data_IF_647030115852
#
_entry.id   IF_647030115852
#
_cell.length_a   1.000
_cell.length_b   1.000
_cell.length_c   1.000
_cell.angle_alpha   90.00
_cell.angle_beta   90.00
_cell.angle_gamma   90.00
#
_symmetry.space_group_name_H-M   'P 1'
#
loop_
_entity.id
_entity.type
_entity.pdbx_description
1 polymer ?
#
# COMPACT_ATOMS: atom_id res chain seq x y z
N UNK A 1 3.88 14.12 14.95
CA UNK A 1 3.19 13.55 14.27
C UNK A 1 3.41 11.65 15.02
N UNK A 2 1.70 11.63 14.93
CA UNK A 2 1.06 10.04 15.69
C UNK A 2 0.42 9.51 14.64
N UNK A 3 1.33 8.00 14.51
CA UNK A 3 0.49 7.32 13.77
C UNK A 3 0.09 6.15 14.42
N UNK A 4 -0.88 5.84 14.09
CA UNK A 4 -1.53 4.60 14.75
C UNK A 4 -2.41 3.62 13.70
N UNK A 5 -2.40 2.53 13.98
CA UNK A 5 -2.90 1.18 13.09
C UNK A 5 -2.61 0.03 13.23
N UNK A 6 -2.66 -0.76 12.12
CA UNK A 6 -2.13 -2.12 12.27
C UNK A 6 -0.81 -2.07 11.14
N UNK A 7 -0.25 -1.76 11.67
CA UNK A 7 1.56 -2.08 10.94
C UNK A 7 2.42 -2.90 11.46
N UNK A 8 1.44 -4.43 10.99
CA UNK A 8 2.44 -5.38 11.65
C UNK A 8 4.05 -5.72 10.45
N UNK A 9 3.50 -5.33 9.27
CA UNK A 9 4.48 -5.42 8.57
C UNK A 9 5.64 -4.44 8.13
N UNK A 10 5.22 -3.32 8.61
CA UNK A 10 6.24 -1.57 8.34
C UNK A 10 6.50 -1.58 9.77
N UNK A 11 7.41 -0.84 9.50
CA UNK A 11 7.90 0.04 11.24
C UNK A 11 7.25 1.53 11.00
N UNK A 12 6.68 1.77 12.32
CA UNK A 12 6.70 3.22 12.06
C UNK A 12 7.24 4.15 11.69
N UNK A 13 8.85 3.55 12.05
CA UNK A 13 9.82 4.46 11.55
C UNK A 13 9.98 4.40 10.14
N UNK A 14 10.05 3.14 9.70
CA UNK A 14 10.18 3.23 8.14
C UNK A 14 9.12 3.88 6.94
N UNK A 15 7.71 4.21 7.92
CA UNK A 15 6.61 4.69 7.36
C UNK A 15 6.96 6.33 7.13
N UNK A 16 7.30 6.75 8.64
CA UNK A 16 7.71 7.90 9.14
C UNK A 16 8.73 8.26 8.01
N UNK A 17 9.71 7.71 8.00
CA UNK A 17 10.61 8.16 6.94
C UNK A 17 10.71 8.25 5.58
N UNK A 18 9.93 7.55 4.54
CA UNK A 18 9.49 7.43 3.86
C UNK A 18 8.57 8.56 3.25
N UNK A 19 7.52 8.89 4.27
CA UNK A 19 6.20 9.60 3.87
C UNK A 19 6.35 11.38 4.61
N UNK A 20 7.24 11.11 5.42
CA UNK A 20 7.55 12.65 6.13
C UNK A 20 8.06 13.85 4.83
N UNK A 21 8.87 13.43 4.42
CA UNK A 21 9.78 13.89 3.18
C UNK A 21 8.47 14.83 2.02
N UNK A 22 7.65 14.30 2.26
CA UNK A 22 6.29 14.85 0.90
C UNK A 22 5.41 15.52 2.09
N UNK A 23 5.32 15.41 3.11
CA UNK A 23 4.75 16.33 4.22
C UNK A 23 5.30 17.71 4.20
N UNK A 24 5.51 18.21 3.13
CA UNK A 24 5.93 19.95 2.97
C UNK A 24 4.64 20.93 3.42
N UNK A 25 5.46 21.99 4.36
CA UNK A 25 5.14 22.89 4.94
C UNK A 25 4.56 23.11 6.20
N UNK A 26 4.06 24.12 7.30
CA UNK A 26 3.86 24.31 8.14
C UNK A 26 2.90 23.58 8.65
N UNK A 27 2.50 23.35 10.13
CA UNK A 27 1.06 22.52 10.38
C UNK A 27 -0.33 23.55 10.00
N UNK A 28 -0.44 24.33 9.78
CA UNK A 28 -1.50 25.15 9.03
C UNK A 28 -1.41 24.67 7.61
N UNK A 29 -0.26 24.98 6.86
CA UNK A 29 -0.47 24.86 5.64
C UNK A 29 0.13 23.71 4.23
N UNK A 30 0.42 22.43 5.38
CA UNK A 30 0.70 21.74 4.72
C UNK A 30 -0.66 21.06 3.90
N UNK A 31 -0.32 20.24 2.64
CA UNK A 31 -1.38 19.23 1.94
C UNK A 31 -1.70 17.71 1.99
N UNK A 32 -3.07 17.62 3.21
CA UNK A 32 -2.85 16.26 3.73
C UNK A 32 -3.30 15.69 2.58
N UNK A 33 -3.58 15.88 1.60
CA UNK A 33 -4.18 14.61 0.38
C UNK A 33 -2.71 14.57 -0.09
N UNK A 34 -1.77 14.72 -0.07
CA UNK A 34 -0.44 14.59 -1.10
C UNK A 34 0.43 13.94 0.15
N UNK A 35 0.27 14.20 1.46
CA UNK A 35 0.69 13.45 2.93
C UNK A 35 -0.16 11.82 3.01
N UNK A 36 -1.71 11.78 2.19
CA UNK A 36 -1.97 10.51 2.24
C UNK A 36 -1.80 9.94 1.20
N UNK A 37 -1.50 10.68 0.06
CA UNK A 37 -1.12 10.11 -0.93
C UNK A 37 0.78 9.04 -0.48
N UNK A 38 1.39 10.14 0.27
CA UNK A 38 2.72 9.23 0.67
C UNK A 38 2.58 8.36 0.96
N UNK A 39 1.91 8.03 2.21
CA UNK A 39 1.78 6.94 2.90
C UNK A 39 0.84 5.77 2.45
N UNK A 40 -0.48 5.98 1.52
CA UNK A 40 -0.82 5.24 0.89
C UNK A 40 0.59 4.91 -0.26
N UNK A 41 1.37 5.18 -0.65
CA UNK A 41 2.27 4.62 -1.52
C UNK A 41 3.38 3.62 -1.35
N UNK A 42 3.66 3.43 0.35
CA UNK A 42 4.20 2.65 0.90
C UNK A 42 3.75 1.34 1.12
N UNK A 43 4.41 0.29 0.58
CA UNK A 43 4.08 -1.14 0.33
C UNK A 43 3.51 -1.68 1.79
N UNK A 44 2.29 -2.36 1.64
CA UNK A 44 1.31 -2.38 2.91
C UNK A 44 0.53 -1.81 3.26
N UNK A 45 0.19 -0.51 2.72
CA UNK A 45 -0.37 0.54 3.34
C UNK A 45 -1.88 0.61 2.44
N UNK A 46 -3.03 0.24 2.40
CA UNK A 46 -3.92 0.17 2.07
C UNK A 46 -4.36 1.69 1.95
N UNK A 47 -4.95 2.35 3.15
CA UNK A 47 -5.52 3.39 3.78
C UNK A 47 -4.62 4.24 4.26
N UNK A 48 -4.74 5.34 4.16
CA UNK A 48 -4.43 6.71 5.07
C UNK A 48 -5.20 7.50 5.29
N UNK A 49 -5.16 7.98 6.69
CA UNK A 49 -6.26 8.74 7.40
C UNK A 49 -5.51 10.11 7.94
N UNK A 50 -5.84 11.36 7.66
CA UNK A 50 -4.39 12.31 7.67
C UNK A 50 -5.72 13.43 8.58
N UNK A 51 -5.60 13.20 10.03
CA UNK A 51 -6.15 14.40 10.67
C UNK A 51 -5.09 15.32 11.65
N UNK A 52 -5.98 16.70 11.50
CA UNK A 52 -5.22 17.28 12.62
C UNK A 52 -5.94 17.61 13.75
N UNK A 53 -5.07 17.87 14.89
CA UNK A 53 -5.29 17.55 15.91
C UNK A 53 -4.46 18.72 16.83
N UNK A 54 -5.05 19.70 17.51
CA UNK A 54 -4.93 20.73 18.08
C UNK A 54 -4.22 20.74 19.24
N UNK A 55 -3.19 21.06 19.88
CA UNK A 55 -2.81 22.33 19.16
C UNK A 55 -1.81 22.27 17.92
N UNK A 56 -0.89 21.04 18.01
CA UNK A 56 -0.22 21.02 16.55
C UNK A 56 0.14 20.03 16.41
N UNK A 57 -0.74 18.82 16.69
CA UNK A 57 -0.69 17.16 16.40
C UNK A 57 -1.42 16.92 14.91
N UNK A 58 -0.66 16.27 14.32
CA UNK A 58 -0.73 15.37 12.95
C UNK A 58 -1.33 13.82 13.30
N UNK A 59 -2.53 13.36 13.44
CA UNK A 59 -2.73 12.29 14.12
C UNK A 59 -3.12 11.49 12.28
N UNK A 60 -2.45 10.82 12.30
CA UNK A 60 -2.39 9.18 11.13
C UNK A 60 -2.73 8.37 11.24
N UNK A 61 -3.94 7.67 10.85
CA UNK A 61 -4.10 6.07 11.27
C UNK A 61 -4.05 5.33 9.70
N UNK A 62 -3.43 4.26 9.88
CA UNK A 62 -3.04 3.58 8.71
C UNK A 62 -4.36 1.83 8.55
N UNK A 63 -4.60 1.88 7.23
CA UNK A 63 -5.06 0.33 7.30
C UNK A 63 -3.98 -0.18 6.31
N UNK A 64 -4.18 -1.66 7.01
CA UNK A 64 -2.32 -2.17 5.93
C UNK A 64 -3.30 -3.14 5.21
N UNK A 65 -3.19 -3.55 3.99
CA UNK A 65 -3.18 -4.67 3.50
C UNK A 65 -3.55 -6.01 3.64
N UNK A 66 -4.23 -6.87 3.76
CA UNK A 66 -4.21 -7.91 3.99
C UNK A 66 -4.31 -9.17 3.03
N UNK A 67 -3.11 -9.54 2.86
CA UNK A 67 -2.26 -10.62 2.01
C UNK A 67 -4.07 -11.62 1.91
N UNK A 68 -4.52 -11.82 0.84
CA UNK A 68 -5.41 -12.84 0.49
C UNK A 68 -5.29 -14.16 -0.60
N UNK A 69 -4.73 -13.72 -1.60
CA UNK A 69 -3.64 -14.20 -2.60
C UNK A 69 -3.03 -13.87 -3.42
N UNK A 70 -1.83 -14.77 -4.24
CA UNK A 70 -0.60 -13.89 -5.19
C UNK A 70 -1.47 -13.71 -6.35
N UNK A 71 -0.91 -13.09 -7.39
CA UNK A 71 -1.88 -12.48 -8.10
C UNK A 71 -1.02 -12.27 -9.79
N UNK A 72 -1.31 -13.04 -10.43
CA UNK A 72 -1.11 -13.63 -11.82
C UNK A 72 -1.77 -12.42 -12.82
N UNK A 73 -1.14 -11.56 -13.33
CA UNK A 73 -1.74 -10.81 -14.35
C UNK A 73 -2.28 -11.47 -15.57
N UNK A 74 -3.01 -11.94 -15.70
CA UNK A 74 -3.33 -12.62 -17.42
C UNK A 74 -3.24 -11.72 -18.52
N UNK A 75 -2.89 -11.80 -19.71
CA UNK A 75 -2.98 -10.98 -20.63
C UNK A 75 -3.33 -11.69 -21.47
N UNK A 76 -4.29 -11.16 -22.38
CA UNK A 76 -5.07 -11.57 -23.60
C UNK A 76 -4.64 -11.45 -25.02
N UNK A 77 -3.23 -10.73 -24.65
CA UNK A 77 -2.24 -10.78 -26.34
C UNK A 77 -1.64 -11.74 -26.30
N UNK A 78 -1.56 -11.71 -27.99
CA UNK A 78 -0.66 -13.18 -28.37
C UNK A 78 1.08 -12.37 -27.89
N UNK A 79 1.41 -11.71 -27.57
CA UNK A 79 2.76 -11.15 -27.30
C UNK A 79 2.95 -11.90 -25.92
N UNK A 80 3.40 -13.26 -25.74
CA UNK A 80 3.68 -13.47 -24.20
C UNK A 80 5.18 -13.06 -23.71
N UNK A 81 6.03 -12.05 -24.45
CA UNK A 81 7.40 -11.91 -24.68
C UNK A 81 7.63 -10.98 -23.22
N UNK A 82 6.64 -10.15 -23.07
CA UNK A 82 6.81 -9.29 -21.70
C UNK A 82 6.97 -9.54 -20.44
N UNK A 83 6.18 -10.94 -20.46
CA UNK A 83 5.56 -11.53 -19.40
C UNK A 83 6.65 -11.93 -18.08
N UNK A 84 7.90 -12.21 -18.45
CA UNK A 84 9.36 -12.95 -17.71
C UNK A 84 9.41 -11.75 -16.49
N UNK A 85 9.17 -10.33 -16.73
CA UNK A 85 9.50 -9.18 -15.58
C UNK A 85 8.37 -8.49 -15.00
N UNK A 86 7.09 -9.42 -15.21
CA UNK A 86 5.76 -8.70 -14.27
C UNK A 86 6.09 -9.38 -12.75
N UNK A 87 6.68 -8.45 -11.99
CA UNK A 87 6.72 -8.12 -10.32
C UNK A 87 5.51 -9.17 -9.79
N UNK A 88 5.51 -10.41 -9.82
CA UNK A 88 4.49 -10.96 -9.07
C UNK A 88 3.17 -10.06 -7.56
N UNK A 89 2.05 -9.90 -8.26
CA UNK A 89 1.78 -8.97 -7.25
C UNK A 89 0.75 -9.62 -6.24
N UNK A 90 0.20 -9.44 -5.06
CA UNK A 90 -0.50 -9.60 -3.94
C UNK A 90 -2.24 -8.88 -4.13
N UNK A 91 -3.27 -9.81 -4.03
CA UNK A 91 -4.09 -9.02 -3.73
C UNK A 91 -5.11 -9.57 -2.40
N UNK A 92 -5.86 -8.60 -2.38
CA UNK A 92 -5.91 -8.22 -0.89
C UNK A 92 -7.27 -8.70 -0.12
N UNK A 93 -7.68 -8.88 0.90
CA UNK A 93 -9.18 -9.46 1.44
C UNK A 93 -9.93 -8.52 0.73
N UNK A 94 -10.11 -7.52 -0.09
CA UNK A 94 -10.88 -6.67 -0.16
C UNK A 94 -11.16 -6.81 -2.04
N UNK A 95 -10.08 -7.31 -2.60
CA UNK A 95 -10.18 -7.53 -3.45
C UNK A 95 -9.53 -6.84 -5.08
N UNK A 96 -8.49 -6.04 -3.82
CA UNK A 96 -7.44 -4.98 -4.56
C UNK A 96 -6.33 -5.30 -4.92
N UNK A 97 -5.63 -5.03 -6.30
CA UNK A 97 -3.98 -6.09 -6.40
C UNK A 97 -3.22 -4.97 -5.87
N UNK A 98 -1.93 -5.39 -4.99
CA UNK A 98 -1.40 -4.12 -4.55
C UNK A 98 0.46 -4.91 -4.76
N UNK A 99 1.46 -4.39 -4.37
CA UNK A 99 2.77 -4.47 -4.64
C UNK A 99 3.68 -4.60 -3.08
N UNK A 100 4.12 -5.69 -3.03
CA UNK A 100 4.79 -5.47 -1.87
C UNK A 100 6.22 -6.76 -2.27
N UNK A 101 6.94 -6.34 -0.68
CA UNK A 101 7.78 -7.82 -0.96
C UNK A 101 7.11 -9.19 -0.36
N UNK A 102 6.90 -9.82 -1.39
CA UNK A 102 6.00 -11.21 -1.57
C UNK A 102 7.26 -12.35 -0.31
N UNK A 103 8.44 -11.83 0.02
CA UNK A 103 9.15 -12.63 1.37
C UNK A 103 8.84 -12.61 2.39
N UNK A 104 7.68 -11.50 2.82
CA UNK A 104 7.03 -11.02 3.91
C UNK A 104 5.72 -12.20 4.12
N UNK A 105 5.23 -12.81 3.13
CA UNK A 105 3.81 -13.78 2.95
C UNK A 105 4.33 -15.50 2.64
N UNK A 106 5.62 -15.42 2.62
CA UNK A 106 6.61 -16.58 2.19
C UNK A 106 5.85 -17.50 2.83
N UNK A 107 5.32 -17.36 4.29
CA UNK A 107 5.24 -18.47 5.08
C UNK A 107 3.71 -18.42 5.41
N UNK A 108 3.18 -18.01 4.66
CA UNK A 108 1.68 -17.93 4.57
C UNK A 108 1.03 -18.84 3.20
N UNK A 109 0.02 -20.02 4.04
CA UNK A 109 -0.77 -20.45 2.86
C UNK A 109 -2.02 -19.41 1.92
N UNK A 110 -1.05 -18.96 0.96
CA UNK A 110 -1.87 -17.68 0.04
C UNK A 110 -2.07 -19.02 -1.68
N UNK A 111 -3.27 -18.71 -1.96
CA UNK A 111 -4.09 -19.52 -2.71
C UNK A 111 -3.56 -18.66 -4.25
N UNK A 112 -2.95 -18.73 -5.45
CA UNK A 112 -2.72 -18.36 -6.98
C UNK A 112 -3.84 -17.91 -7.45
N UNK A 113 -4.44 -17.06 -7.62
CA UNK A 113 -5.30 -15.66 -8.21
C UNK A 113 -4.81 -15.25 -9.60
N UNK A 114 -5.53 -15.58 -10.88
CA UNK A 114 -4.94 -15.04 -12.35
C UNK A 114 -5.76 -14.42 -12.58
N UNK A 115 -5.84 -13.13 -13.17
CA UNK A 115 -7.08 -12.58 -14.40
C UNK A 115 -6.24 -11.58 -14.83
N UNK A 116 -7.40 -10.80 -16.01
CA UNK A 116 -6.62 -9.56 -16.65
C UNK A 116 -6.42 -8.63 -15.81
N UNK A 117 -5.06 -7.62 -16.44
CA UNK A 117 -4.96 -6.40 -14.63
C UNK A 117 -5.91 -5.78 -14.39
N UNK A 118 -7.23 -5.65 -14.88
CA UNK A 118 -7.79 -4.37 -14.41
C UNK A 118 -9.25 -5.50 -13.43
N UNK A 119 -9.06 -6.55 -13.38
CA UNK A 119 -10.20 -7.06 -12.86
C UNK A 119 -10.63 -7.14 -11.16
N UNK A 120 -9.43 -6.80 -10.61
CA UNK A 120 -9.24 -6.13 -9.54
C UNK A 120 -9.53 -5.05 -8.87
N UNK A 121 -9.86 -3.76 -9.54
CA UNK A 121 -10.32 -2.98 -9.06
C UNK A 121 -11.93 -2.38 -9.46
N UNK A 122 -12.89 -2.73 -8.45
CA UNK A 122 -14.20 -2.59 -8.57
C UNK A 122 -14.36 -2.57 -7.06
#
# INVERSE_FOLDING_TARGET
IQVEGDVSRNSVASLRANALPHLQGSFLSMNLRQGRAAFEAVPWVRRAQLQRVWPMRLKVQLEEHRAAAYWEARTDSADAATEASAERALVNSFGEVFQANLGDVEDEDLPVLAGPPDAAAR
#
